data_IF_676505147675
#
_entry.id   IF_676505147675
#
_cell.length_a   1.000
_cell.length_b   1.000
_cell.length_c   1.000
_cell.angle_alpha   90.00
_cell.angle_beta   90.00
_cell.angle_gamma   90.00
#
_symmetry.space_group_name_H-M   'P 1'
#
loop_
_entity.id
_entity.type
_entity.pdbx_description
1 polymer ?
#
# COMPACT_ATOMS: atom_id res chain seq x y z
N UNK A 1 -26.99 48.14 42.91
CA UNK A 1 -27.53 46.37 42.56
C UNK A 1 -26.29 46.25 41.66
N UNK A 2 -25.64 45.24 42.70
CA UNK A 2 -24.57 44.62 41.51
C UNK A 2 -24.75 43.62 40.55
N UNK A 3 -23.82 44.47 39.30
CA UNK A 3 -24.04 43.61 38.32
C UNK A 3 -23.36 42.37 38.35
N UNK A 4 -23.90 41.37 37.73
CA UNK A 4 -23.93 40.12 37.76
C UNK A 4 -22.48 40.01 36.48
N UNK A 5 -21.54 40.29 36.32
CA UNK A 5 -20.57 39.47 35.33
C UNK A 5 -20.52 38.58 34.91
N UNK A 6 -21.37 37.90 33.98
CA UNK A 6 -21.89 36.51 33.34
C UNK A 6 -20.22 36.36 32.89
N UNK A 7 -19.91 35.71 33.38
CA UNK A 7 -17.93 34.98 33.25
C UNK A 7 -18.61 34.18 31.64
N UNK A 8 -17.76 34.86 30.72
CA UNK A 8 -17.82 34.02 29.76
C UNK A 8 -16.51 32.72 30.41
N UNK A 9 -17.22 31.53 30.07
CA UNK A 9 -16.33 30.12 30.11
C UNK A 9 -16.99 29.64 29.16
N UNK A 10 -16.56 29.33 28.03
CA UNK A 10 -16.72 28.52 26.67
C UNK A 10 -16.30 27.52 26.96
N UNK A 11 -16.44 26.53 27.68
CA UNK A 11 -15.78 25.34 28.09
C UNK A 11 -15.87 24.95 26.43
N UNK A 12 -14.92 25.25 25.67
CA UNK A 12 -14.25 24.94 24.35
C UNK A 12 -13.65 22.97 24.68
N UNK A 13 -14.68 22.37 24.85
CA UNK A 13 -13.99 20.90 24.41
C UNK A 13 -13.57 20.78 23.30
N UNK A 14 -11.82 20.67 23.35
CA UNK A 14 -11.74 20.38 22.26
C UNK A 14 -11.70 19.08 21.67
N UNK A 15 -12.49 18.89 21.05
CA UNK A 15 -12.43 17.58 20.04
C UNK A 15 -11.24 17.03 19.67
N UNK A 16 -10.29 16.71 20.04
CA UNK A 16 -9.03 16.26 19.36
C UNK A 16 -9.57 15.02 18.84
N UNK A 17 -9.22 15.26 17.59
CA UNK A 17 -9.16 14.36 16.73
C UNK A 17 -8.30 13.21 16.70
N UNK A 18 -9.04 11.88 16.53
CA UNK A 18 -8.58 10.80 17.95
C UNK A 18 -8.15 10.35 15.76
N UNK A 19 -6.37 10.48 15.77
CA UNK A 19 -5.63 9.13 15.27
C UNK A 19 -6.08 8.92 13.50
N UNK A 20 -5.76 10.26 12.77
CA UNK A 20 -4.97 10.18 11.21
C UNK A 20 -4.01 9.43 11.13
N UNK A 21 -3.56 7.94 12.33
CA UNK A 21 -2.33 7.93 11.85
C UNK A 21 -2.22 6.28 10.93
N UNK A 22 -2.35 6.82 9.48
CA UNK A 22 -2.84 5.65 8.52
C UNK A 22 -1.57 6.58 7.70
N UNK A 23 -0.97 5.42 6.84
CA UNK A 23 0.11 5.51 6.01
C UNK A 23 -0.73 5.82 4.32
N UNK A 24 -0.85 6.85 3.66
CA UNK A 24 -1.74 7.20 2.58
C UNK A 24 -0.17 6.77 1.67
N UNK A 25 -0.89 6.03 0.56
CA UNK A 25 0.17 5.39 -0.85
C UNK A 25 0.21 7.11 -1.65
N UNK A 26 1.42 7.18 -1.50
CA UNK A 26 1.62 8.29 -2.36
C UNK A 26 1.98 7.78 -3.86
N UNK A 27 1.45 8.54 -5.00
CA UNK A 27 1.85 8.33 -6.54
C UNK A 27 3.02 7.54 -7.13
N UNK A 28 4.48 7.53 -6.01
CA UNK A 28 5.50 7.49 -6.46
C UNK A 28 5.34 5.77 -6.31
N UNK A 29 4.96 5.60 -4.25
CA UNK A 29 4.92 4.26 -3.65
C UNK A 29 4.02 3.42 -4.61
N UNK A 30 3.28 3.84 -4.92
CA UNK A 30 1.91 3.08 -6.07
C UNK A 30 3.27 2.06 -7.15
N UNK A 31 3.58 2.72 -8.16
CA UNK A 31 4.82 2.51 -8.95
C UNK A 31 5.69 1.28 -8.61
N UNK A 32 5.56 1.26 -7.02
CA UNK A 32 6.88 -0.06 -6.78
C UNK A 32 5.84 -1.02 -6.80
N UNK A 33 6.26 -2.45 -7.00
CA UNK A 33 5.73 -3.61 -7.07
C UNK A 33 6.17 -4.16 -5.31
N UNK A 34 5.35 -5.11 -5.41
CA UNK A 34 6.00 -6.07 -3.72
C UNK A 34 5.83 -7.62 -5.13
N UNK A 35 7.02 -7.80 -4.46
CA UNK A 35 7.22 -9.50 -5.38
C UNK A 35 7.29 -10.63 -3.80
N UNK A 36 6.11 -11.04 -3.50
CA UNK A 36 5.75 -11.60 -2.45
C UNK A 36 6.37 -13.06 -2.77
N UNK A 37 5.97 -13.68 -3.96
CA UNK A 37 7.03 -14.80 -4.54
C UNK A 37 8.43 -14.67 -4.76
N UNK A 38 9.31 -13.69 -4.37
CA UNK A 38 10.93 -13.26 -4.31
C UNK A 38 11.07 -13.54 -5.95
N UNK A 39 10.55 -13.40 -6.96
CA UNK A 39 10.71 -13.33 -8.48
C UNK A 39 11.58 -12.16 -8.70
N UNK A 40 12.91 -11.80 -8.23
CA UNK A 40 13.31 -10.76 -8.52
C UNK A 40 14.66 -11.06 -9.79
N UNK A 41 14.63 -12.13 -10.48
CA UNK A 41 15.84 -12.69 -11.44
C UNK A 41 16.18 -11.77 -12.48
N UNK A 42 17.24 -11.11 -12.44
CA UNK A 42 17.56 -9.95 -13.10
C UNK A 42 17.46 -9.18 -13.05
N UNK A 43 17.15 -8.89 -11.71
CA UNK A 43 16.87 -7.18 -10.77
C UNK A 43 17.84 -7.02 -10.33
N UNK A 44 18.50 -5.56 -9.73
CA UNK A 44 19.53 -5.14 -9.72
C UNK A 44 19.12 -4.60 -8.13
N UNK A 45 20.47 -4.96 -6.88
CA UNK A 45 20.62 -4.63 -5.69
C UNK A 45 19.63 -2.77 -5.77
N UNK A 46 19.29 -2.20 -4.89
CA UNK A 46 18.75 -0.75 -4.91
C UNK A 46 18.69 -0.51 -3.21
N UNK A 47 19.15 -1.32 -2.15
CA UNK A 47 19.17 -1.31 -0.75
C UNK A 47 18.54 -1.23 0.22
N UNK A 48 17.98 -1.63 1.10
CA UNK A 48 17.27 -2.15 2.36
C UNK A 48 16.17 -1.04 2.55
N UNK A 49 14.75 -1.19 2.61
CA UNK A 49 13.94 -0.62 3.25
C UNK A 49 13.19 -0.73 4.64
N UNK A 50 13.57 -0.52 5.71
CA UNK A 50 12.82 -0.90 6.57
C UNK A 50 11.78 -0.09 7.68
N UNK A 51 11.12 -0.19 8.06
CA UNK A 51 9.77 0.75 8.36
C UNK A 51 8.87 0.15 9.58
N UNK A 52 8.42 1.12 10.33
CA UNK A 52 7.78 0.91 11.81
C UNK A 52 6.49 1.46 11.42
N UNK A 53 5.26 0.69 11.91
CA UNK A 53 4.20 1.75 12.24
C UNK A 53 3.94 1.10 13.74
N UNK A 54 2.93 2.01 14.36
CA UNK A 54 2.63 1.60 15.77
C UNK A 54 1.69 0.16 15.28
N UNK A 55 2.10 -1.01 16.42
CA UNK A 55 1.02 -2.23 16.61
C UNK A 55 0.43 -2.09 18.18
N UNK A 56 0.37 -0.82 18.63
CA UNK A 56 0.10 -1.33 19.72
C UNK A 56 -0.10 0.21 20.44
N UNK A 57 -1.33 0.73 21.04
CA UNK A 57 -2.07 1.89 21.78
C UNK A 57 -2.23 1.49 22.90
N UNK A 58 -1.53 2.25 24.53
CA UNK A 58 -2.02 1.77 25.40
C UNK A 58 -1.72 0.38 25.50
N UNK A 59 -2.75 -0.28 25.72
CA UNK A 59 -3.14 -1.73 26.31
C UNK A 59 -3.80 -2.28 25.04
N UNK A 60 -4.38 -1.99 23.99
CA UNK A 60 -5.15 -2.62 23.27
C UNK A 60 -3.91 -2.46 21.82
N UNK A 61 -3.66 -4.46 21.08
CA UNK A 61 -3.02 -4.53 20.04
C UNK A 61 -3.90 -4.69 18.68
N UNK A 62 -2.84 -3.44 18.05
CA UNK A 62 -3.96 -3.77 17.00
C UNK A 62 -4.36 -4.86 15.70
N UNK A 63 -4.94 -4.62 15.10
CA UNK A 63 -5.08 -5.60 13.64
C UNK A 63 -3.42 -6.27 13.20
N UNK A 64 -3.35 -7.30 13.04
CA UNK A 64 -1.82 -7.68 12.78
C UNK A 64 -2.11 -7.33 11.06
N UNK A 65 -3.25 -7.65 10.16
CA UNK A 65 -3.10 -7.81 9.00
C UNK A 65 -3.62 -6.18 8.78
N UNK A 66 -3.96 -5.26 9.29
CA UNK A 66 -3.90 -3.81 9.15
C UNK A 66 -2.42 -3.10 9.35
N UNK A 67 -1.60 -3.65 10.70
CA UNK A 67 -0.04 -3.14 10.70
C UNK A 67 0.32 -3.86 9.55
N UNK A 68 0.74 -5.08 8.92
CA UNK A 68 1.04 -5.53 7.79
C UNK A 68 0.42 -4.58 6.18
N UNK A 69 -0.58 -4.36 6.09
CA UNK A 69 -0.84 -3.82 5.11
C UNK A 69 -0.17 -1.87 4.72
N UNK A 70 -0.19 -1.42 6.67
CA UNK A 70 0.65 -0.09 6.45
C UNK A 70 1.82 0.11 6.44
N UNK A 71 2.44 -1.09 6.74
CA UNK A 71 4.18 -1.11 6.94
C UNK A 71 4.05 -1.52 5.05
N UNK A 72 3.60 -1.92 4.31
CA UNK A 72 4.00 -2.67 2.80
C UNK A 72 3.39 -0.88 1.99
N UNK A 73 2.65 -0.28 2.66
CA UNK A 73 2.25 0.81 1.84
C UNK A 73 3.54 1.80 2.24
N UNK A 74 3.62 1.63 3.51
CA UNK A 74 4.86 2.72 4.05
C UNK A 74 6.63 1.80 3.59
N UNK A 75 6.58 1.10 2.95
CA UNK A 75 8.15 0.43 2.62
C UNK A 75 7.85 0.79 1.16
N UNK A 76 6.64 0.91 0.32
CA UNK A 76 6.42 1.30 -1.18
C UNK A 76 7.12 2.87 -1.29
N UNK A 77 6.16 3.51 -0.37
CA UNK A 77 6.91 4.74 -0.27
C UNK A 77 8.38 5.11 0.25
N UNK A 78 8.27 4.73 0.82
CA UNK A 78 10.25 4.86 1.59
C UNK A 78 11.07 4.22 -0.08
N UNK A 79 10.58 3.48 -0.57
CA UNK A 79 11.21 2.65 -1.83
C UNK A 79 11.09 3.68 -2.81
N UNK A 80 10.08 3.91 -3.39
CA UNK A 80 10.10 5.26 -4.54
C UNK A 80 11.38 6.30 -4.12
N UNK A 81 12.36 6.67 -2.99
CA UNK A 81 12.92 7.40 -2.68
C UNK A 81 14.43 6.84 -3.51
N UNK A 82 14.35 5.46 -3.28
CA UNK A 82 14.93 5.04 -3.99
C UNK A 82 15.37 4.55 -5.35
N UNK A 83 16.43 4.09 -6.19
CA UNK A 83 16.11 4.13 -7.67
C UNK A 83 15.56 2.65 -7.78
N UNK A 84 14.48 1.79 -6.93
CA UNK A 84 13.47 0.72 -6.99
C UNK A 84 12.23 0.94 -7.46
N UNK A 85 11.91 -0.25 -8.17
CA UNK A 85 11.10 -0.67 -8.92
C UNK A 85 10.31 -2.12 -8.41
N UNK A 86 10.72 -2.37 -6.99
CA UNK A 86 10.25 -3.57 -6.64
C UNK A 86 10.82 -3.99 -5.25
N UNK A 87 9.95 -4.23 -4.61
CA UNK A 87 10.09 -4.63 -3.13
C UNK A 87 9.98 -5.47 -3.00
N UNK A 88 10.73 -6.66 -1.58
CA UNK A 88 10.49 -7.89 -1.36
C UNK A 88 10.53 -8.28 -0.01
N UNK A 89 9.46 -8.43 0.82
CA UNK A 89 9.38 -8.64 2.32
C UNK A 89 10.80 -9.64 2.64
N UNK A 90 11.50 -9.44 3.80
CA UNK A 90 12.30 -9.87 3.72
C UNK A 90 12.63 -11.02 5.28
N UNK A 91 11.11 -10.61 6.05
CA UNK A 91 10.20 -11.28 7.11
C UNK A 91 9.26 -11.22 7.09
N UNK A 92 7.97 -11.66 7.95
CA UNK A 92 6.84 -11.33 8.32
C UNK A 92 6.46 -10.35 9.27
N UNK A 93 6.11 -9.22 9.30
CA UNK A 93 5.71 -8.23 9.75
C UNK A 93 5.38 -8.76 11.33
N UNK A 94 6.18 -7.95 12.31
CA UNK A 94 6.53 -8.65 13.66
C UNK A 94 6.62 -6.95 14.58
N UNK A 95 5.84 -7.21 15.56
CA UNK A 95 5.96 -5.66 16.54
C UNK A 95 5.93 -4.52 15.79
N UNK A 96 4.93 -4.50 14.81
CA UNK A 96 4.72 -3.13 14.02
C UNK A 96 6.27 -2.60 13.33
N UNK A 97 7.12 -4.09 12.76
CA UNK A 97 8.49 -3.52 11.98
C UNK A 97 8.55 -5.09 10.91
N UNK A 98 9.05 -4.15 10.28
CA UNK A 98 8.96 -5.09 8.72
C UNK A 98 10.59 -4.83 7.72
N UNK A 99 11.12 -5.47 7.58
CA UNK A 99 12.32 -5.30 6.82
C UNK A 99 12.09 -5.56 4.77
N UNK A 100 11.97 -5.23 3.85
CA UNK A 100 12.24 -5.11 2.92
C UNK A 100 13.82 -4.93 1.58
N UNK A 101 14.09 -5.83 0.81
CA UNK A 101 14.85 -5.61 -0.20
C UNK A 101 14.33 -4.97 -1.30
N UNK A 102 14.93 -3.72 -1.73
CA UNK A 102 14.75 -3.26 -2.63
C UNK A 102 15.34 -3.28 -4.14
N UNK A 103 15.01 -3.44 -5.01
CA UNK A 103 15.47 -3.45 -6.41
C UNK A 103 15.00 -2.98 -7.46
N UNK A 104 16.35 -2.61 -8.33
CA UNK A 104 15.57 -2.36 -9.30
C UNK A 104 15.68 -3.47 -10.75
N UNK A 105 14.39 -3.47 -11.15
CA UNK A 105 14.07 -4.67 -12.21
C UNK A 105 14.39 -3.92 -13.66
N UNK A 106 13.96 -2.36 -13.59
CA UNK A 106 14.22 -1.89 -14.57
C UNK A 106 12.94 -2.13 -16.03
N UNK A 107 11.52 -2.30 -15.48
CA UNK A 107 10.67 -2.31 -16.22
C UNK A 107 10.44 -3.63 -17.23
N UNK A 108 10.47 -4.91 -16.50
CA UNK A 108 10.84 -5.91 -17.01
C UNK A 108 9.68 -6.32 -17.23
N UNK A 109 7.98 -5.50 -17.02
CA UNK A 109 7.07 -6.17 -17.60
C UNK A 109 6.79 -5.27 -18.67
N UNK A 110 7.08 -4.58 -19.41
CA UNK A 110 7.41 -3.70 -20.84
C UNK A 110 7.72 -4.71 -22.04
N UNK A 111 8.47 -5.52 -21.58
CA UNK A 111 8.87 -6.26 -22.39
C UNK A 111 8.49 -7.53 -22.13
N UNK A 112 8.25 -8.32 -21.14
CA UNK A 112 7.44 -9.52 -20.86
C UNK A 112 5.83 -9.41 -21.89
N UNK A 113 5.35 -8.32 -21.46
CA UNK A 113 3.89 -8.12 -22.33
C UNK A 113 4.16 -8.22 -23.42
N UNK A 114 5.15 -7.89 -24.27
CA UNK A 114 5.16 -7.48 -25.54
C UNK A 114 6.14 -8.51 -26.73
N UNK A 115 6.41 -9.59 -25.64
CA UNK A 115 7.66 -10.74 -26.10
C UNK A 115 6.90 -12.07 -26.45
N UNK A 116 5.39 -12.21 -25.74
CA UNK A 116 4.56 -13.35 -25.58
C UNK A 116 3.20 -13.17 -26.11
N UNK A 117 2.95 -12.02 -26.79
CA UNK A 117 1.84 -12.04 -27.96
C UNK A 117 2.40 -12.48 -29.43
N UNK A 118 2.14 -13.56 -29.44
CA UNK A 118 2.31 -14.03 -31.60
C UNK A 118 0.94 -13.07 -31.73
N UNK A 119 0.93 -12.11 -33.06
CA UNK A 119 0.58 -11.31 -33.92
C UNK A 119 -0.37 -11.82 -34.68
N UNK A 120 -1.52 -12.04 -34.64
CA UNK A 120 -2.63 -12.34 -35.25
C UNK A 120 -3.85 -11.75 -35.15
N UNK A 121 -4.16 -10.89 -36.36
CA UNK A 121 -5.55 -10.07 -37.02
C UNK A 121 -5.08 -10.90 -38.55
N UNK A 122 -6.23 -10.41 -38.88
CA UNK A 122 -7.72 -9.96 -38.62
C UNK A 122 -8.63 -10.31 -38.78
N UNK A 123 -10.15 -9.65 -38.77
CA UNK A 123 -11.91 -9.89 -38.15
C UNK A 123 -12.21 -8.83 -37.64
N UNK A 124 -13.02 -8.40 -38.35
CA UNK A 124 -14.09 -7.32 -37.65
C UNK A 124 -15.64 -8.68 -37.21
N UNK A 125 -15.83 -8.57 -36.20
CA UNK A 125 -17.85 -8.63 -35.64
C UNK A 125 -17.83 -8.64 -34.04
N UNK A 126 -18.67 -7.76 -34.23
CA UNK A 126 -19.99 -7.67 -33.11
C UNK A 126 -19.80 -7.79 -31.64
N UNK A 127 -20.19 -6.98 -31.25
CA UNK A 127 -21.16 -7.03 -29.49
C UNK A 127 -21.38 -8.31 -29.62
N UNK A 128 -21.02 -8.73 -27.89
CA UNK A 128 -21.71 -10.01 -27.73
C UNK A 128 -21.09 -9.98 -25.13
N UNK A 129 -22.25 -9.08 -25.10
CA UNK A 129 -22.34 -10.07 -23.56
C UNK A 129 -23.50 -11.05 -23.74
N UNK A 130 -22.64 -11.99 -23.06
CA UNK A 130 -23.13 -13.08 -23.03
C UNK A 130 -24.08 -13.43 -21.43
N UNK A 131 -24.72 -13.40 -21.22
CA UNK A 131 -25.74 -13.28 -19.99
C UNK A 131 -25.74 -15.09 -19.81
N UNK A 132 -25.31 -15.66 -18.92
CA UNK A 132 -25.78 -16.94 -18.85
C UNK A 132 -27.28 -16.97 -17.72
N UNK A 133 -27.91 -18.28 -18.07
CA UNK A 133 -29.45 -17.93 -17.53
C UNK A 133 -28.86 -18.89 -15.89
N UNK A 134 -28.89 -18.56 -14.82
CA UNK A 134 -29.27 -19.09 -13.21
C UNK A 134 -30.70 -20.22 -13.30
N UNK A 135 -30.30 -21.82 -13.63
CA UNK A 135 -30.83 -22.84 -13.22
C UNK A 135 -31.22 -22.47 -11.66
N UNK A 136 -32.46 -21.80 -11.53
CA UNK A 136 -33.10 -22.42 -10.64
C UNK A 136 -33.67 -23.70 -10.38
N UNK A 137 -33.86 -23.87 -8.73
CA UNK A 137 -34.16 -25.09 -8.30
C UNK A 137 -35.47 -25.44 -8.15
#
# INVERSE_FOLDING_TARGET
>A
MKNAAFSISILSLALLPAACTWVEPTVSGNAVRVAYDGKVAGCRDAGTVAVTVADKIAFYHRNEYKVADELETMARNEAASLPADTIVPRTEAKDGSQRFQAYVCGRTQLHQRSDTQPAAQPGTAQDGVQTFPVKEH
#
